data_IF_580558394064
#
_entry.id   IF_580558394064
#
_cell.length_a   1.000
_cell.length_b   1.000
_cell.length_c   1.000
_cell.angle_alpha   90.00
_cell.angle_beta   90.00
_cell.angle_gamma   90.00
#
_symmetry.space_group_name_H-M   'P 1'
#
loop_
_entity.id
_entity.type
_entity.pdbx_description
1 polymer ?
#
# COMPACT_ATOMS: atom_id res chain seq x y z
N UNK A 1 5.01 -8.18 11.53
CA UNK A 1 4.62 -8.30 10.64
C UNK A 1 3.86 -7.03 10.06
N UNK A 2 4.26 -5.86 9.34
CA UNK A 2 3.58 -4.60 9.35
C UNK A 2 2.02 -4.69 8.65
N UNK A 3 1.15 -4.10 9.81
CA UNK A 3 -0.44 -3.57 9.34
C UNK A 3 -0.50 -2.72 7.92
N UNK A 4 -0.85 -2.80 7.19
CA UNK A 4 -0.96 -2.24 5.60
C UNK A 4 -2.39 -2.45 5.27
N UNK A 5 -2.96 -1.53 4.46
CA UNK A 5 -3.64 -1.23 3.75
C UNK A 5 -3.77 -1.01 2.24
N UNK A 6 -4.28 -2.72 1.52
CA UNK A 6 -4.02 -3.17 0.67
C UNK A 6 -5.17 -2.22 -0.34
N UNK A 7 -4.66 -1.59 -1.53
CA UNK A 7 -4.83 -1.03 -2.91
C UNK A 7 -5.26 -1.28 -3.99
N UNK A 8 -6.14 -1.36 -4.43
CA UNK A 8 -6.03 -1.96 -6.41
C UNK A 8 -7.41 -1.40 -7.22
N UNK A 9 -7.17 -1.58 -8.51
CA UNK A 9 -8.39 -1.25 -9.15
C UNK A 9 -9.80 -1.90 -8.77
N UNK A 10 -9.45 -3.34 -8.32
CA UNK A 10 -10.65 -4.00 -7.38
C UNK A 10 -11.18 -3.83 -6.25
N UNK A 11 -10.23 -2.95 -5.47
CA UNK A 11 -10.82 -2.53 -4.03
C UNK A 11 -11.30 -1.08 -3.95
N UNK A 12 -12.38 -1.03 -3.42
CA UNK A 12 -12.90 0.35 -3.26
C UNK A 12 -12.24 1.51 -2.33
N UNK A 13 -12.49 2.64 -2.29
CA UNK A 13 -11.78 3.90 -2.28
C UNK A 13 -10.95 3.93 -0.45
N UNK A 14 -11.18 2.37 0.05
CA UNK A 14 -11.16 2.61 1.80
C UNK A 14 -9.63 1.70 1.79
N UNK A 15 -9.53 0.53 0.58
CA UNK A 15 -8.76 -0.69 0.41
C UNK A 15 -9.13 -1.28 1.49
N UNK A 16 -8.13 -2.58 1.22
CA UNK A 16 -8.23 -3.94 2.72
C UNK A 16 -7.51 -3.72 3.69
N UNK A 17 -8.05 -3.58 4.88
CA UNK A 17 -6.87 -3.67 6.42
C UNK A 17 -6.54 -5.01 6.06
N UNK A 18 -4.90 -5.08 6.48
CA UNK A 18 -4.39 -6.93 6.52
C UNK A 18 -2.96 -6.47 6.78
N UNK A 19 -2.62 -7.71 7.49
CA UNK A 19 -1.21 -7.88 7.26
C UNK A 19 -0.22 -8.40 6.27
N UNK A 20 0.97 -7.15 5.68
CA UNK A 20 1.54 -8.14 4.71
C UNK A 20 2.99 -8.14 5.37
N UNK A 21 3.64 -9.76 4.41
CA UNK A 21 4.54 -10.01 5.22
C UNK A 21 5.25 -10.88 3.65
N UNK A 22 6.91 -11.14 3.85
CA UNK A 22 7.44 -11.64 3.12
C UNK A 22 7.49 -13.25 3.30
N UNK A 23 7.10 -14.19 2.31
CA UNK A 23 6.91 -15.49 2.85
C UNK A 23 7.24 -16.77 1.75
N UNK A 24 8.49 -17.32 1.79
CA UNK A 24 8.73 -18.21 0.92
C UNK A 24 9.28 -17.79 -0.33
N UNK A 25 9.01 -17.57 -1.20
CA UNK A 25 8.64 -16.58 -2.73
C UNK A 25 8.32 -15.47 -3.37
N UNK A 26 7.69 -15.25 -2.51
CA UNK A 26 6.06 -14.31 -2.54
C UNK A 26 6.21 -13.14 -1.76
N UNK A 27 5.25 -12.12 -1.87
CA UNK A 27 4.73 -11.25 -0.72
C UNK A 27 3.69 -12.22 -0.43
N UNK A 28 2.94 -11.78 0.85
CA UNK A 28 2.06 -12.51 1.33
C UNK A 28 0.98 -11.19 2.25
N UNK A 29 -0.04 -11.15 1.86
CA UNK A 29 -0.92 -10.03 2.35
C UNK A 29 -2.11 -11.17 3.14
N UNK A 30 -2.56 -10.66 3.94
CA UNK A 30 -3.74 -11.36 4.73
C UNK A 30 -4.86 -10.53 5.31
N UNK A 31 -6.04 -10.46 4.59
CA UNK A 31 -6.77 -9.17 5.17
C UNK A 31 -7.36 -9.70 6.44
N UNK A 32 -8.20 -8.39 7.45
CA UNK A 32 -8.15 -8.61 8.85
C UNK A 32 -9.29 -9.76 8.86
N UNK A 33 -9.80 -10.37 9.81
CA UNK A 33 -11.04 -11.68 9.63
C UNK A 33 -12.18 -10.57 9.05
N UNK A 34 -12.61 -11.73 7.95
CA UNK A 34 -14.26 -11.46 7.25
C UNK A 34 -13.69 -10.37 6.33
N UNK A 35 -12.73 -10.03 5.63
CA UNK A 35 -12.34 -9.11 4.76
C UNK A 35 -11.80 -9.37 3.94
N UNK A 36 -12.10 -10.63 3.17
CA UNK A 36 -11.42 -11.04 1.51
C UNK A 36 -10.38 -12.34 1.97
N UNK A 37 -10.21 -13.06 1.11
CA UNK A 37 -8.49 -13.91 0.99
C UNK A 37 -7.98 -13.18 1.40
N UNK A 38 -6.51 -14.05 1.48
CA UNK A 38 -5.45 -13.99 1.23
C UNK A 38 -4.21 -13.91 -0.35
N UNK A 39 -4.31 -12.95 -0.23
CA UNK A 39 -3.50 -12.46 -1.27
C UNK A 39 -2.03 -12.55 -1.60
N UNK A 40 -1.55 -13.54 -2.81
CA UNK A 40 0.13 -13.72 -3.05
C UNK A 40 0.50 -13.25 -4.42
N UNK A 41 1.16 -12.72 -3.91
CA UNK A 41 2.14 -11.73 -5.24
C UNK A 41 3.74 -12.44 -5.26
N UNK A 42 3.64 -13.25 -6.01
CA UNK A 42 5.03 -14.42 -6.20
C UNK A 42 5.90 -13.33 -6.68
N UNK A 43 7.42 -13.61 -6.68
CA UNK A 43 8.35 -12.63 -6.58
C UNK A 43 8.40 -12.39 -8.57
N UNK A 44 8.35 -13.74 -9.15
CA UNK A 44 8.52 -13.65 -10.37
C UNK A 44 7.44 -12.93 -11.20
N UNK A 45 6.68 -12.78 -10.52
CA UNK A 45 5.42 -11.85 -11.08
C UNK A 45 5.46 -10.36 -10.26
N UNK A 46 6.63 -9.68 -9.89
CA UNK A 46 6.42 -8.36 -9.53
C UNK A 46 7.81 -7.73 -10.29
N UNK A 47 7.14 -7.03 -11.20
CA UNK A 47 8.91 -6.37 -12.15
C UNK A 47 8.87 -5.01 -11.61
N UNK A 48 8.58 -4.87 -10.35
CA UNK A 48 8.88 -3.84 -9.51
C UNK A 48 8.45 -3.36 -8.21
N UNK A 49 9.48 -2.61 -7.31
CA UNK A 49 8.97 -2.76 -5.84
C UNK A 49 9.21 -1.18 -5.82
N UNK A 50 8.52 -0.19 -5.01
CA UNK A 50 8.61 1.23 -5.11
C UNK A 50 7.96 1.62 -3.59
N UNK A 51 9.04 1.82 -2.88
CA UNK A 51 8.95 2.57 -1.62
C UNK A 51 8.90 4.34 -1.78
N UNK A 52 7.72 5.22 -1.50
CA UNK A 52 7.39 6.59 -1.68
C UNK A 52 8.46 7.09 -0.87
N UNK A 53 9.00 8.31 -1.25
CA UNK A 53 10.29 8.85 0.29
C UNK A 53 9.46 9.81 0.99
N UNK A 54 7.92 10.21 0.15
CA UNK A 54 6.65 10.95 1.12
C UNK A 54 5.75 10.69 1.55
N UNK A 55 5.68 9.31 1.54
CA UNK A 55 4.35 8.85 2.04
C UNK A 55 4.64 7.23 2.59
N UNK A 56 3.96 6.81 3.36
CA UNK A 56 4.19 5.28 4.21
C UNK A 56 3.08 4.55 3.16
N UNK A 57 4.01 4.29 2.17
CA UNK A 57 3.49 3.53 1.00
C UNK A 57 4.35 2.96 -0.35
N UNK A 58 3.91 1.67 0.03
CA UNK A 58 4.82 0.75 -0.96
C UNK A 58 3.69 0.02 -1.98
N UNK A 59 4.86 0.30 -3.22
CA UNK A 59 3.83 -0.17 -4.80
C UNK A 59 4.40 -1.12 -5.36
N UNK A 60 3.77 -2.23 -5.33
CA UNK A 60 4.32 -3.16 -6.42
C UNK A 60 3.53 -3.39 -7.67
N UNK A 61 4.53 -3.32 -8.84
CA UNK A 61 3.84 -3.38 -10.38
C UNK A 61 4.08 -4.73 -10.42
N UNK A 62 2.97 -5.44 -10.96
CA UNK A 62 3.08 -6.74 -11.43
C UNK A 62 3.24 -6.66 -13.37
N UNK A 63 3.92 -7.77 -13.32
CA UNK A 63 3.39 -8.70 -14.85
C UNK A 63 2.94 -9.68 -15.12
N UNK A 64 1.68 -9.45 -15.32
CA UNK A 64 0.66 -10.68 -15.12
C UNK A 64 -0.09 -10.07 -16.25
N UNK A 65 -0.26 -11.23 -17.27
CA UNK A 65 -1.37 -11.25 -18.81
C UNK A 65 -2.38 -10.74 -17.55
N UNK A 66 -3.52 -10.19 -18.27
CA UNK A 66 -4.91 -9.43 -18.04
C UNK A 66 -4.60 -9.73 -16.05
N UNK A 67 -4.13 -9.41 -15.60
CA UNK A 67 -4.05 -9.23 -13.94
C UNK A 67 -3.93 -7.65 -13.31
N UNK A 68 -3.60 -7.80 -12.05
CA UNK A 68 -4.15 -5.86 -11.83
C UNK A 68 -2.30 -5.42 -11.87
N UNK A 69 -2.22 -4.44 -12.89
CA UNK A 69 -1.07 -4.05 -13.16
C UNK A 69 0.37 -3.59 -11.42
N UNK A 70 -0.77 -2.67 -10.74
CA UNK A 70 -0.60 -1.96 -9.61
C UNK A 70 -1.29 -2.47 -8.86
N UNK A 71 -0.48 -2.90 -7.19
CA UNK A 71 -1.12 -2.74 -5.97
C UNK A 71 -0.28 -1.82 -5.12
N UNK A 72 -1.01 -1.34 -4.31
CA UNK A 72 -0.45 -0.25 -2.97
C UNK A 72 -0.57 -0.74 -2.14
N UNK A 73 0.11 -0.64 -0.91
CA UNK A 73 0.40 -0.71 0.57
C UNK A 73 0.36 0.62 1.07
N UNK A 74 -0.55 1.03 2.00
CA UNK A 74 -0.43 2.46 2.45
C UNK A 74 -0.33 1.52 4.13
N UNK A 75 0.71 1.70 5.00
CA UNK A 75 1.35 1.84 5.93
C UNK A 75 0.67 2.31 7.29
N UNK A 76 -0.26 3.35 6.70
CA UNK A 76 -1.64 3.90 7.98
C UNK A 76 -3.21 3.91 6.73
N UNK A 77 -4.34 3.80 7.54
CA UNK A 77 -5.45 4.07 6.99
C UNK A 77 -5.34 5.70 5.85
N UNK A 78 -5.66 4.54 4.47
CA UNK A 78 -5.92 6.06 3.47
C UNK A 78 -6.64 7.05 3.81
N UNK A 79 -6.75 8.03 3.30
CA UNK A 79 -7.74 8.91 3.53
C UNK A 79 -8.58 9.26 2.25
N UNK A 80 -9.89 8.43 3.17
CA UNK A 80 -10.89 7.90 1.99
C UNK A 80 -10.97 9.36 0.83
N UNK A 81 -11.13 9.39 -0.67
CA UNK A 81 -10.72 9.82 -1.69
C UNK A 81 -12.58 10.49 -1.84
N UNK A 82 -13.60 9.95 -1.47
CA UNK A 82 -14.76 10.17 -1.57
C UNK A 82 -15.35 11.14 -0.95
N UNK A 83 -14.50 11.63 0.40
CA UNK A 83 -14.99 12.42 1.06
C UNK A 83 -14.80 14.33 0.65
N UNK A 84 -14.72 14.19 -0.91
CA UNK A 84 -14.26 15.67 -1.74
C UNK A 84 -15.77 16.03 -2.32
N UNK A 85 -16.48 15.28 -2.59
CA UNK A 85 -17.72 15.51 -3.68
C UNK A 85 -18.55 16.43 -2.97
N UNK A 86 -18.72 16.76 -2.41
CA UNK A 86 -19.73 17.57 -0.88
C UNK A 86 -19.06 19.07 -0.63
N UNK A 87 -17.95 18.92 -0.62
CA UNK A 87 -16.89 20.27 0.21
C UNK A 87 -16.77 21.49 -0.68
N UNK A 88 -16.90 22.40 -0.18
CA UNK A 88 -16.56 23.43 -0.49
C UNK A 88 -14.94 24.18 -0.85
N UNK A 89 -15.36 24.60 -1.79
CA UNK A 89 -13.74 24.68 -2.57
C UNK A 89 -12.39 25.20 -1.40
N UNK A 90 -12.84 26.09 -0.48
CA UNK A 90 -12.44 26.65 0.65
C UNK A 90 -11.82 25.57 1.35
N UNK A 91 -12.52 24.70 1.98
CA UNK A 91 -12.43 23.34 2.61
C UNK A 91 -11.71 21.87 2.38
N UNK A 92 -11.39 22.21 1.04
CA UNK A 92 -11.28 21.01 0.01
C UNK A 92 -9.11 21.24 0.24
N UNK A 93 -9.01 22.52 -0.02
CA UNK A 93 -7.56 23.02 0.14
C UNK A 93 -7.02 22.42 1.67
N UNK A 94 -7.88 22.66 2.53
CA UNK A 94 -7.38 22.30 4.03
C UNK A 94 -7.67 20.54 4.11
N UNK A 95 -8.55 20.31 3.88
CA UNK A 95 -8.81 18.68 3.71
C UNK A 95 -7.25 18.38 3.21
N UNK A 96 -6.87 18.77 2.15
CA UNK A 96 -5.70 17.84 1.13
C UNK A 96 -4.43 18.01 2.07
N UNK A 97 -4.15 19.57 2.84
CA UNK A 97 -3.15 20.16 3.01
C UNK A 97 -2.85 18.80 4.73
N UNK A 98 -3.79 18.41 5.51
CA UNK A 98 -4.12 18.03 6.65
C UNK A 98 -4.10 16.17 6.10
N UNK A 99 -4.49 15.98 5.15
CA UNK A 99 -4.07 14.32 4.74
C UNK A 99 -2.58 14.18 4.47
N UNK A 100 -2.38 15.18 3.71
CA UNK A 100 -0.73 15.56 3.21
C UNK A 100 0.19 15.25 4.67
N UNK A 101 -0.13 16.07 5.32
CA UNK A 101 0.88 16.16 6.69
C UNK A 101 0.06 14.62 7.96
N UNK A 102 -0.95 14.35 7.39
CA UNK A 102 -0.81 12.75 8.29
C UNK A 102 0.15 11.44 7.51
N UNK A 103 0.33 12.00 6.01
CA UNK A 103 1.00 11.04 5.19
C UNK A 103 2.19 11.21 5.64
N UNK A 104 2.82 12.78 5.95
CA UNK A 104 4.80 12.60 6.13
C UNK A 104 4.41 12.60 7.88
N UNK A 105 3.56 12.32 8.75
CA UNK A 105 3.82 11.89 10.27
C UNK A 105 4.18 10.59 10.02
N UNK A 106 2.81 10.00 9.46
CA UNK A 106 3.33 7.93 9.41
C UNK A 106 4.22 7.65 8.60
N UNK A 107 4.76 8.40 7.53
CA UNK A 107 6.13 8.03 6.69
C UNK A 107 7.14 8.08 7.85
N UNK A 108 7.17 9.56 8.51
CA UNK A 108 8.48 9.28 9.72
C UNK A 108 8.78 8.22 10.90
N UNK A 109 7.08 7.98 11.03
CA UNK A 109 7.18 7.01 12.28
C UNK A 109 7.52 5.17 11.61
N UNK A 110 7.16 5.52 10.41
CA UNK A 110 7.33 3.55 9.74
C UNK A 110 8.49 3.84 9.06
N UNK A 111 9.00 4.84 8.76
CA UNK A 111 10.28 4.81 7.26
C UNK A 111 10.84 3.35 7.43
N UNK A 112 11.77 2.96 8.44
CA UNK A 112 12.79 2.31 8.57
C UNK A 112 12.35 0.82 8.37
N UNK A 113 10.93 0.73 8.92
CA UNK A 113 10.42 -0.96 8.80
C UNK A 113 9.70 -0.88 7.42
N UNK A 114 9.70 -0.07 6.75
CA UNK A 114 9.13 -0.27 5.08
C UNK A 114 10.59 -0.18 3.97
N UNK A 115 11.43 0.78 4.36
CA UNK A 115 12.21 0.47 3.48
C UNK A 115 13.04 -0.84 4.05
N UNK A 116 13.49 -1.29 5.23
CA UNK A 116 13.71 -2.90 5.31
C UNK A 116 13.01 -3.93 4.30
N UNK A 117 11.69 -3.67 4.61
CA UNK A 117 10.54 -4.26 3.66
C UNK A 117 10.46 -4.39 2.58
N UNK A 118 10.86 -3.43 2.05
CA UNK A 118 11.08 -2.92 0.43
C UNK A 118 12.50 -3.65 0.08
N UNK A 119 13.74 -3.92 0.62
CA UNK A 119 15.13 -3.92 0.80
C UNK A 119 14.56 -5.49 0.16
N UNK A 120 14.40 -6.37 1.66
CA UNK A 120 13.87 -7.67 1.46
C UNK A 120 13.63 -7.85 0.20
N UNK A 121 12.20 -7.27 0.00
CA UNK A 121 11.69 -7.85 -1.42
C UNK A 121 12.47 -8.24 -2.40
N UNK A 122 12.99 -6.38 -2.59
CA UNK A 122 14.00 -6.67 -3.97
C UNK A 122 15.19 -7.44 -3.46
N UNK A 123 15.55 -8.12 -2.44
CA UNK A 123 16.35 -8.64 -2.08
C UNK A 123 15.77 -10.41 -2.79
N UNK A 124 14.75 -10.46 -2.23
CA UNK A 124 14.54 -11.75 -3.11
C UNK A 124 13.71 -12.05 -4.51
N UNK A 125 13.64 -10.73 -4.96
CA UNK A 125 13.42 -10.72 -6.65
C UNK A 125 14.24 -10.61 -7.23
N UNK A 126 15.92 -10.87 -6.78
CA UNK A 126 17.06 -10.64 -7.37
C UNK A 126 17.70 -12.88 -7.36
N UNK A 127 17.25 -13.13 -5.99
CA UNK A 127 17.73 -13.98 -5.75
C UNK A 127 16.74 -15.35 -6.84
#
# INVERSE_FOLDING_TARGET
>A
MPTAWMVHSLTGPNGVKGELTVEGRAVVFRPAAGRGATETFRFEHIRKVKRFRSSPVLELRLQIPDGLPVVGFYFMKPPSLEAQDGMRFATKGRTRRRAVAALFRGNAERRTEIEALAAEIEREMRG
#
